data_IF_768165038767
#
_entry.id   IF_768165038767
#
_cell.length_a   1.000
_cell.length_b   1.000
_cell.length_c   1.000
_cell.angle_alpha   90.00
_cell.angle_beta   90.00
_cell.angle_gamma   90.00
#
_symmetry.space_group_name_H-M   'P 1'
#
loop_
_entity.id
_entity.type
_entity.pdbx_description
1 polymer ?
#
# COMPACT_ATOMS: atom_id res chain seq x y z
N UNK A 1 18.04 -17.98 8.68
CA UNK A 1 17.16 -16.90 8.44
C UNK A 1 17.93 -15.65 7.52
N UNK A 2 16.74 -16.08 6.34
CA UNK A 2 16.91 -14.98 5.17
C UNK A 2 15.84 -13.58 5.32
N UNK A 3 16.83 -12.53 4.99
CA UNK A 3 16.42 -10.82 5.13
C UNK A 3 16.29 -10.44 3.85
N UNK A 4 15.07 -9.67 3.35
CA UNK A 4 15.38 -9.32 2.07
C UNK A 4 14.69 -7.81 2.33
N UNK A 5 15.56 -6.80 2.24
CA UNK A 5 15.24 -5.12 2.17
C UNK A 5 14.79 -4.62 0.06
N UNK A 6 13.79 -4.21 0.23
CA UNK A 6 13.29 -2.96 -0.62
C UNK A 6 13.52 -1.83 -0.38
N UNK A 7 13.74 -0.74 -1.38
CA UNK A 7 14.45 0.68 -0.91
C UNK A 7 13.93 1.37 -1.85
N UNK A 8 13.07 2.88 -2.18
CA UNK A 8 13.00 4.00 -2.67
C UNK A 8 11.85 3.11 -3.90
N UNK A 9 10.80 2.49 -3.39
CA UNK A 9 9.84 2.08 -4.48
C UNK A 9 9.25 2.93 -4.01
N UNK A 10 8.00 3.46 -5.22
CA UNK A 10 7.06 4.23 -5.51
C UNK A 10 5.62 3.03 -5.97
N UNK A 11 4.37 3.75 -5.42
CA UNK A 11 2.94 3.13 -6.37
C UNK A 11 2.73 4.53 -6.58
N UNK A 12 2.18 4.56 -7.69
CA UNK A 12 1.04 5.45 -8.27
C UNK A 12 -0.32 5.13 -8.31
N UNK A 13 -1.48 5.76 -7.85
CA UNK A 13 -2.69 5.81 -8.39
C UNK A 13 -3.32 6.48 -8.85
N UNK A 14 -4.03 6.53 -9.65
CA UNK A 14 -4.53 7.31 -10.66
C UNK A 14 -6.26 6.92 -10.73
N UNK A 15 -7.32 8.06 -10.49
CA UNK A 15 -9.04 7.90 -10.38
C UNK A 15 -9.29 9.00 -10.91
N UNK A 16 -10.85 9.14 -10.76
CA UNK A 16 -11.83 10.62 -10.17
C UNK A 16 -12.47 10.38 -9.27
N UNK A 17 -12.83 11.14 -8.70
CA UNK A 17 -13.52 11.49 -7.49
C UNK A 17 -14.61 12.68 -7.15
N UNK A 18 -15.83 12.54 -6.94
CA UNK A 18 -16.48 13.30 -6.72
C UNK A 18 -16.92 13.76 -5.17
N UNK A 19 -17.17 14.65 -4.69
CA UNK A 19 -16.98 15.71 -3.43
C UNK A 19 -18.42 16.29 -3.53
N UNK A 20 -18.77 16.14 -2.47
CA UNK A 20 -19.97 17.45 -1.67
C UNK A 20 -19.57 18.10 -0.52
N UNK A 21 -19.73 19.41 -0.90
CA UNK A 21 -19.38 20.45 0.16
C UNK A 21 -20.86 20.30 0.81
N UNK A 22 -20.62 19.66 2.25
CA UNK A 22 -21.86 19.98 2.97
C UNK A 22 -21.71 21.13 3.94
N UNK A 23 -22.71 22.26 4.04
CA UNK A 23 -22.83 23.11 5.08
C UNK A 23 -21.65 23.28 6.11
N UNK A 24 -21.30 24.63 5.71
CA UNK A 24 -20.70 25.60 6.78
C UNK A 24 -21.06 27.30 6.31
N UNK A 25 -21.33 27.33 5.11
CA UNK A 25 -21.08 28.93 4.59
C UNK A 25 -22.21 29.31 3.75
N UNK A 26 -23.67 28.98 3.67
CA UNK A 26 -24.85 29.28 2.95
C UNK A 26 -24.49 29.35 1.39
N UNK A 27 -23.86 28.55 0.83
CA UNK A 27 -22.90 28.70 -0.78
C UNK A 27 -24.01 27.30 -1.14
N UNK A 28 -24.49 27.45 -2.41
CA UNK A 28 -25.01 26.10 -2.87
C UNK A 28 -24.53 24.84 -3.13
N UNK A 29 -24.42 23.86 -2.05
CA UNK A 29 -23.33 21.89 -2.76
C UNK A 29 -23.39 22.41 -4.31
N UNK A 30 -22.18 22.60 -4.71
CA UNK A 30 -21.67 22.54 -5.59
C UNK A 30 -20.86 21.26 -5.89
N UNK A 31 -21.51 20.18 -6.40
CA UNK A 31 -20.40 18.91 -6.53
C UNK A 31 -19.06 19.51 -7.48
N UNK A 32 -18.05 18.97 -6.19
CA UNK A 32 -16.59 18.86 -6.67
C UNK A 32 -16.18 17.67 -7.33
N UNK A 33 -15.93 18.00 -8.44
CA UNK A 33 -15.65 16.34 -9.51
C UNK A 33 -14.16 17.08 -9.67
N UNK A 34 -13.20 15.75 -10.25
CA UNK A 34 -12.21 15.91 -10.67
C UNK A 34 -11.20 14.69 -11.00
N UNK A 35 -10.24 14.77 -11.18
CA UNK A 35 -9.29 13.46 -11.33
C UNK A 35 -8.15 13.81 -10.68
N UNK A 36 -7.50 12.59 -9.86
CA UNK A 36 -6.95 12.40 -9.03
C UNK A 36 -5.06 11.87 -9.31
N UNK A 37 -4.04 12.42 -8.98
CA UNK A 37 -2.88 11.30 -9.09
C UNK A 37 -2.39 10.83 -7.92
N UNK A 38 -2.03 10.45 -7.14
CA UNK A 38 -1.29 9.79 -6.01
C UNK A 38 -0.03 9.36 -6.14
N UNK A 39 1.31 9.64 -5.22
CA UNK A 39 1.99 8.67 -5.49
C UNK A 39 2.55 8.67 -4.21
N UNK A 40 2.81 7.51 -3.95
CA UNK A 40 3.43 7.01 -2.60
C UNK A 40 4.84 6.61 -3.39
N UNK A 41 5.99 7.49 -2.48
CA UNK A 41 7.11 7.65 -2.47
C UNK A 41 8.02 6.75 -1.25
N UNK A 42 9.17 6.87 -1.91
CA UNK A 42 10.09 6.52 -0.80
C UNK A 42 9.76 5.17 0.09
N UNK A 43 8.91 3.94 -0.73
CA UNK A 43 8.48 2.90 0.34
C UNK A 43 9.67 2.06 0.85
N UNK A 44 9.77 1.47 1.63
CA UNK A 44 10.67 0.88 2.38
C UNK A 44 9.50 -0.52 3.10
N UNK A 45 10.65 -1.80 2.61
CA UNK A 45 9.75 -2.48 2.99
C UNK A 45 10.78 -3.78 3.18
N UNK A 46 10.71 -4.21 4.72
CA UNK A 46 11.97 -5.02 5.24
C UNK A 46 11.03 -6.33 5.62
N UNK A 47 11.43 -7.75 4.63
CA UNK A 47 10.80 -9.01 5.08
C UNK A 47 11.85 -9.64 6.05
N UNK A 48 11.90 -10.51 7.02
CA UNK A 48 12.30 -11.63 7.39
C UNK A 48 11.44 -13.41 7.13
N UNK A 49 12.06 -13.77 6.90
CA UNK A 49 11.89 -15.56 6.63
C UNK A 49 12.77 -16.80 7.43
N UNK A 50 12.11 -17.17 8.07
CA UNK A 50 12.38 -18.61 8.23
C UNK A 50 12.58 -19.46 7.40
N UNK A 51 13.42 -20.60 7.58
CA UNK A 51 13.46 -21.71 6.59
C UNK A 51 13.47 -22.47 7.99
N UNK A 52 12.50 -23.86 7.86
CA UNK A 52 12.85 -25.20 8.33
C UNK A 52 12.39 -26.14 7.68
N UNK A 53 11.84 -27.70 8.27
CA UNK A 53 11.69 -28.66 7.85
C UNK A 53 10.17 -28.89 7.92
N UNK A 54 9.18 -29.66 7.55
CA UNK A 54 8.54 -30.16 8.10
C UNK A 54 8.24 -31.74 8.78
N UNK A 55 7.81 -32.30 9.33
CA UNK A 55 7.78 -33.81 10.11
C UNK A 55 8.07 -34.47 8.70
N UNK A 56 7.85 -34.74 7.32
CA UNK A 56 8.14 -35.39 6.07
C UNK A 56 9.52 -35.59 5.97
N UNK A 57 10.05 -34.47 6.17
CA UNK A 57 11.58 -33.95 5.59
C UNK A 57 11.49 -32.22 4.80
N UNK A 58 10.29 -32.11 3.90
CA UNK A 58 10.11 -31.14 3.03
C UNK A 58 10.74 -29.62 3.62
N UNK A 59 11.49 -29.06 2.55
CA UNK A 59 11.54 -27.52 2.95
C UNK A 59 10.54 -26.91 3.15
N UNK A 60 10.01 -25.65 4.26
CA UNK A 60 9.46 -25.18 4.40
C UNK A 60 9.99 -23.80 4.33
N UNK A 61 9.21 -22.44 4.48
CA UNK A 61 9.68 -21.17 4.59
C UNK A 61 8.42 -20.60 5.21
N UNK A 62 8.71 -19.51 5.86
CA UNK A 62 7.69 -18.74 6.89
C UNK A 62 8.17 -17.25 7.61
N UNK A 63 7.10 -16.07 6.80
CA UNK A 63 7.44 -14.64 6.67
C UNK A 63 7.27 -14.86 8.96
N UNK A 64 8.36 -14.44 9.14
CA UNK A 64 8.71 -14.17 10.82
C UNK A 64 8.57 -12.58 11.16
N UNK A 65 8.94 -11.93 9.70
CA UNK A 65 8.85 -10.67 10.08
C UNK A 65 8.57 -9.44 8.80
N UNK A 66 7.18 -8.51 8.79
CA UNK A 66 7.48 -7.84 7.72
C UNK A 66 6.77 -6.32 8.00
N UNK A 67 7.72 -5.57 7.49
CA UNK A 67 7.45 -4.10 7.44
C UNK A 67 7.34 -3.32 6.57
N UNK A 68 6.40 -2.71 6.22
CA UNK A 68 6.53 -1.55 4.79
C UNK A 68 5.90 -0.01 5.66
N UNK A 69 6.99 1.00 5.07
CA UNK A 69 6.80 2.02 5.48
C UNK A 69 6.77 2.94 3.81
N UNK A 70 5.94 3.75 4.12
CA UNK A 70 6.18 4.95 3.14
C UNK A 70 6.60 5.95 3.45
N UNK A 71 7.30 6.84 2.84
CA UNK A 71 8.05 7.50 3.14
C UNK A 71 7.26 8.94 2.95
N UNK A 72 6.62 9.49 1.54
CA UNK A 72 5.83 10.39 1.60
C UNK A 72 4.82 9.96 0.64
N UNK A 73 3.44 11.18 0.82
CA UNK A 73 2.56 10.70 -0.44
C UNK A 73 2.14 12.48 -0.67
N UNK A 74 2.41 12.37 -2.10
CA UNK A 74 2.09 13.51 -3.57
C UNK A 74 0.35 13.18 -3.61
N UNK A 75 0.16 14.16 -4.32
CA UNK A 75 -1.64 14.27 -4.44
C UNK A 75 -1.19 15.48 -5.29
N UNK A 76 -1.62 15.13 -6.77
CA UNK A 76 -2.31 16.27 -7.79
C UNK A 76 -3.22 15.93 -8.03
N UNK A 77 -3.79 16.96 -8.35
CA UNK A 77 -5.46 16.96 -8.30
C UNK A 77 -5.80 18.02 -9.56
N UNK A 78 -6.34 17.66 -10.82
CA UNK A 78 -6.81 18.10 -11.89
C UNK A 78 -8.32 18.48 -11.87
N UNK A 79 -8.98 19.41 -12.82
CA UNK A 79 -10.20 19.72 -12.98
C UNK A 79 -11.41 19.93 -11.65
N UNK A 80 -10.46 20.62 -10.61
CA UNK A 80 -11.39 20.48 -9.75
C UNK A 80 -12.38 22.33 -9.54
N UNK A 81 -12.15 22.42 -10.56
CA UNK A 81 -13.29 24.20 -10.59
C UNK A 81 -12.31 25.30 -9.97
N UNK A 82 -12.95 26.08 -8.74
CA UNK A 82 -12.83 26.98 -7.95
C UNK A 82 -12.66 26.76 -6.88
N UNK A 83 -12.60 25.48 -6.22
CA UNK A 83 -12.53 25.25 -4.89
C UNK A 83 -11.42 24.11 -4.49
N UNK A 84 -10.09 24.91 -4.61
CA UNK A 84 -8.65 23.66 -5.07
C UNK A 84 -8.43 23.59 -3.10
N UNK A 85 -8.00 24.49 -3.01
CA UNK A 85 -6.92 24.22 -1.62
C UNK A 85 -7.52 23.75 -0.69
N UNK A 86 -8.30 24.44 -0.12
CA UNK A 86 -9.00 23.49 1.42
C UNK A 86 -9.72 21.91 0.86
N UNK A 87 -9.71 21.68 -0.46
CA UNK A 87 -10.17 19.95 -0.70
C UNK A 87 -9.29 19.72 -1.18
N UNK A 88 -8.00 20.17 -1.30
CA UNK A 88 -6.68 19.26 -1.91
C UNK A 88 -5.98 18.84 -0.95
N UNK A 89 -6.02 19.98 0.46
CA UNK A 89 -5.12 19.58 1.99
C UNK A 89 -6.05 18.38 2.76
N UNK A 90 -7.75 18.89 2.51
CA UNK A 90 -8.11 17.54 3.19
C UNK A 90 -8.44 16.30 2.49
N UNK A 91 -8.53 16.40 1.65
CA UNK A 91 -7.71 14.74 0.49
C UNK A 91 -6.88 14.61 0.96
N UNK A 92 -5.73 15.11 0.69
CA UNK A 92 -4.09 14.65 1.25
C UNK A 92 -3.93 14.40 2.64
N UNK A 93 -4.77 14.89 3.15
CA UNK A 93 -4.73 14.64 4.98
C UNK A 93 -5.43 12.99 5.06
N UNK A 94 -6.56 12.96 4.20
CA UNK A 94 -7.19 11.61 4.51
C UNK A 94 -6.52 10.56 3.87
N UNK A 95 -6.11 10.76 2.82
CA UNK A 95 -5.31 9.57 1.78
C UNK A 95 -4.02 9.16 3.29
N UNK A 96 -3.10 10.33 3.84
CA UNK A 96 -1.93 10.15 4.55
C UNK A 96 -2.91 9.23 5.79
N UNK A 97 -3.86 9.99 6.17
CA UNK A 97 -4.36 9.15 7.54
C UNK A 97 -4.91 7.72 6.98
N UNK A 98 -5.65 7.67 6.23
CA UNK A 98 -6.41 5.74 5.98
C UNK A 98 -5.54 5.33 5.06
N UNK A 99 -4.98 5.89 3.98
CA UNK A 99 -4.41 5.38 2.48
C UNK A 99 -3.39 4.11 2.88
N UNK A 100 -2.77 5.68 3.28
CA UNK A 100 -0.67 5.05 3.91
C UNK A 100 -0.83 3.72 4.97
N UNK A 101 -1.91 3.65 6.13
CA UNK A 101 -1.36 2.64 6.78
C UNK A 101 -1.76 1.32 6.33
N UNK A 102 -2.93 1.62 5.07
CA UNK A 102 -3.76 0.55 4.29
C UNK A 102 -2.90 -0.26 3.43
N UNK A 103 -2.14 0.58 2.54
CA UNK A 103 -1.16 0.06 1.44
C UNK A 103 -0.07 -0.40 2.28
N UNK A 104 0.24 -0.13 3.50
CA UNK A 104 1.34 -0.83 3.89
C UNK A 104 1.34 -2.20 4.73
N UNK A 105 -0.26 -1.72 5.25
CA UNK A 105 -0.82 -3.48 5.61
C UNK A 105 -0.61 -4.46 4.52
N UNK A 106 -1.80 -3.95 3.71
CA UNK A 106 -1.71 -4.35 2.48
C UNK A 106 -0.54 -5.33 1.70
N UNK A 107 0.02 -4.04 1.50
CA UNK A 107 1.84 -4.80 1.03
C UNK A 107 2.48 -6.13 1.78
N UNK A 108 2.84 -5.88 3.06
CA UNK A 108 2.73 -7.33 4.12
C UNK A 108 1.55 -8.39 4.14
N UNK A 109 0.81 -8.28 3.94
CA UNK A 109 -0.34 -8.88 3.69
C UNK A 109 0.00 -9.80 2.26
N UNK A 110 0.00 -9.72 1.09
CA UNK A 110 0.95 -9.90 -0.08
C UNK A 110 1.44 -10.55 -0.41
N UNK A 111 2.89 -10.31 0.70
CA UNK A 111 4.07 -10.90 1.03
C UNK A 111 3.95 -12.09 2.08
N UNK A 112 3.20 -12.10 3.01
CA UNK A 112 3.24 -13.16 3.53
C UNK A 112 2.39 -14.26 3.04
N UNK A 113 1.54 -13.75 2.09
CA UNK A 113 0.95 -14.89 1.39
C UNK A 113 1.81 -15.82 0.26
N UNK A 114 2.86 -14.65 -0.27
CA UNK A 114 3.86 -14.81 -1.77
C UNK A 114 4.48 -16.21 -0.98
N UNK A 115 5.39 -15.56 0.11
CA UNK A 115 6.24 -16.35 0.95
C UNK A 115 5.43 -18.04 1.74
N UNK A 116 4.16 -17.84 2.35
CA UNK A 116 4.13 -19.02 3.26
C UNK A 116 3.44 -19.63 2.47
N UNK A 117 2.75 -19.32 0.70
CA UNK A 117 1.94 -20.05 0.23
C UNK A 117 3.08 -20.74 -0.84
N UNK A 118 2.77 -20.00 -1.77
CA UNK A 118 3.30 -19.70 -3.17
C UNK A 118 4.84 -20.03 -3.23
N UNK A 119 5.46 -19.76 -2.17
CA UNK A 119 7.02 -20.01 -2.48
C UNK A 119 7.35 -21.70 -1.67
N UNK A 120 6.22 -22.11 -0.79
CA UNK A 120 6.02 -23.18 0.03
C UNK A 120 5.45 -24.26 -0.92
N UNK A 121 4.63 -23.81 -1.76
CA UNK A 121 3.97 -24.65 -2.72
C UNK A 121 5.05 -25.20 -3.87
N UNK A 122 6.21 -24.26 -4.17
CA UNK A 122 7.07 -24.37 -4.87
C UNK A 122 8.44 -25.48 -4.29
N UNK A 123 8.58 -25.29 -3.10
CA UNK A 123 9.18 -25.99 -2.44
C UNK A 123 8.88 -27.75 -1.98
N UNK A 124 7.80 -27.49 -2.00
CA UNK A 124 6.80 -28.97 -2.01
C UNK A 124 7.27 -29.90 -3.49
N UNK A 125 7.77 -29.56 -4.53
CA UNK A 125 8.10 -30.04 -5.44
C UNK A 125 8.94 -30.67 -5.76
N UNK A 126 10.70 -29.94 -4.71
CA UNK A 126 12.08 -30.10 -4.64
C UNK A 126 11.64 -31.37 -4.57
N UNK A 127 13.12 -32.73 -5.05
CA UNK A 127 13.16 -34.07 -4.86
C UNK A 127 13.92 -34.01 -3.16
N UNK A 128 13.14 -34.77 -2.56
CA UNK A 128 13.62 -35.22 -1.33
C UNK A 128 14.79 -36.24 -1.18
N UNK A 129 16.08 -35.39 -0.96
CA UNK A 129 17.24 -36.46 -1.15
C UNK A 129 17.46 -37.62 -0.10
#
# INVERSE_FOLDING_TARGET
MFTWSMARMHIRAMGNFEALLNRALLIPTVPIRGHFEALMGHIKLNIAVKMGRSSIGTPLVQTSYCKAEIGYVDLHVKNTGVITDFFINAFKSFLIANFKPMVEEKMCGMIKKVVNKDMNNILATMPLQ
#
